data_IF_275484665491
#
_entry.id   IF_275484665491
#
_cell.length_a   1.000
_cell.length_b   1.000
_cell.length_c   1.000
_cell.angle_alpha   90.00
_cell.angle_beta   90.00
_cell.angle_gamma   90.00
#
_symmetry.space_group_name_H-M   'P 1'
#
loop_
_entity.id
_entity.type
_entity.pdbx_description
1 polymer ?
#
# COMPACT_ATOMS: atom_id res chain seq x y z
N UNK A 1 -13.80 -16.70 -2.38
CA UNK A 1 -14.87 -16.21 -3.36
C UNK A 1 -15.97 -17.43 -3.40
N UNK A 2 -15.92 -18.55 -2.40
CA UNK A 2 -17.19 -18.89 -1.87
C UNK A 2 -18.53 -18.21 -1.65
N UNK A 3 -18.19 -16.97 -0.62
CA UNK A 3 -19.22 -16.46 -0.60
C UNK A 3 -20.02 -15.57 -1.29
N UNK A 4 -19.15 -15.20 -2.23
CA UNK A 4 -19.74 -14.32 -3.60
C UNK A 4 -20.70 -15.42 -4.47
N UNK A 5 -20.05 -16.87 -4.97
CA UNK A 5 -21.04 -17.68 -5.50
C UNK A 5 -21.93 -18.12 -4.75
N UNK A 6 -22.11 -18.14 -3.51
CA UNK A 6 -23.33 -18.49 -2.47
C UNK A 6 -24.23 -17.53 -2.47
N UNK A 7 -23.85 -16.47 -2.58
CA UNK A 7 -24.61 -14.85 -3.09
C UNK A 7 -26.03 -15.65 -4.53
N UNK A 8 -24.59 -15.61 -5.55
CA UNK A 8 -24.92 -16.10 -6.86
C UNK A 8 -26.04 -17.00 -6.57
N UNK A 9 -26.30 -18.12 -6.10
CA UNK A 9 -27.07 -19.30 -5.97
C UNK A 9 -28.40 -18.57 -5.47
N UNK A 10 -28.01 -18.55 -4.06
CA UNK A 10 -29.50 -17.48 -3.72
C UNK A 10 -30.26 -16.88 -4.59
N UNK A 11 -29.46 -15.86 -5.70
CA UNK A 11 -30.37 -14.94 -6.45
C UNK A 11 -30.51 -15.55 -7.33
N UNK A 12 -30.45 -16.36 -7.63
CA UNK A 12 -30.54 -17.52 -8.75
C UNK A 12 -29.78 -17.28 -10.22
N UNK A 13 -28.88 -16.47 -9.69
CA UNK A 13 -28.16 -16.13 -11.06
C UNK A 13 -27.58 -17.23 -11.81
N UNK A 14 -27.65 -17.09 -12.90
CA UNK A 14 -26.82 -17.75 -13.92
C UNK A 14 -25.69 -17.94 -13.74
N UNK A 15 -25.07 -19.28 -14.08
CA UNK A 15 -23.34 -19.13 -13.10
C UNK A 15 -22.65 -18.72 -14.29
N UNK A 16 -23.16 -19.06 -15.60
CA UNK A 16 -21.99 -18.56 -17.27
C UNK A 16 -21.98 -16.64 -16.65
N UNK A 17 -23.14 -16.23 -16.04
CA UNK A 17 -22.66 -14.78 -15.81
C UNK A 17 -21.69 -14.24 -14.59
N UNK A 18 -22.05 -15.21 -13.30
CA UNK A 18 -21.12 -15.43 -12.68
C UNK A 18 -19.64 -15.71 -13.31
N UNK A 19 -19.42 -16.43 -13.52
CA UNK A 19 -18.13 -16.63 -14.50
C UNK A 19 -17.73 -15.79 -15.50
N UNK A 20 -18.50 -14.80 -16.25
CA UNK A 20 -18.01 -13.93 -16.98
C UNK A 20 -17.83 -12.46 -15.95
N UNK A 21 -18.51 -12.24 -15.08
CA UNK A 21 -18.36 -11.28 -14.34
C UNK A 21 -17.06 -11.67 -13.21
N UNK A 22 -16.71 -12.38 -12.69
CA UNK A 22 -15.75 -12.99 -12.16
C UNK A 22 -14.40 -12.63 -13.18
N UNK A 23 -14.42 -13.28 -14.37
CA UNK A 23 -12.99 -12.94 -15.15
C UNK A 23 -12.76 -11.96 -16.04
N UNK A 24 -13.85 -11.16 -16.06
CA UNK A 24 -13.99 -9.39 -16.04
C UNK A 24 -13.98 -7.92 -14.92
N UNK A 25 -13.75 -9.23 -13.93
CA UNK A 25 -13.86 -7.97 -12.41
C UNK A 25 -11.79 -7.46 -12.73
N UNK A 26 -11.58 -6.22 -12.94
CA UNK A 26 -10.27 -5.81 -12.65
C UNK A 26 -9.26 -5.40 -11.15
N UNK A 27 -10.21 -6.01 -10.24
CA UNK A 27 -10.13 -4.92 -9.08
C UNK A 27 -10.71 -3.56 -9.13
N UNK A 28 -10.60 -3.25 -7.30
CA UNK A 28 -11.08 -2.35 -7.30
C UNK A 28 -9.74 -1.29 -7.15
N UNK A 29 -10.19 -0.04 -7.52
CA UNK A 29 -9.06 1.03 -7.52
C UNK A 29 -8.42 1.22 -6.16
N UNK A 30 -7.44 1.96 -5.25
CA UNK A 30 -7.05 2.25 -4.17
C UNK A 30 -6.94 0.85 -3.08
N UNK A 31 -7.40 -0.10 -3.76
CA UNK A 31 -7.20 -1.81 -2.83
C UNK A 31 -6.35 -2.55 -3.25
N UNK A 32 -4.82 -2.89 -3.05
CA UNK A 32 -3.91 -3.43 -3.55
C UNK A 32 -4.24 -3.23 -5.12
N UNK A 33 -4.19 -2.18 -5.30
CA UNK A 33 -3.89 -2.00 -6.46
C UNK A 33 -2.31 -1.70 -7.49
N UNK A 34 -1.82 -3.01 -8.46
CA UNK A 34 -0.73 -2.63 -9.14
C UNK A 34 -0.84 -1.63 -10.38
N UNK A 35 -0.63 -0.18 -10.03
CA UNK A 35 -0.85 0.07 -11.04
C UNK A 35 -0.06 0.67 -12.03
N UNK A 36 1.41 0.58 -11.60
CA UNK A 36 2.64 0.33 -12.72
C UNK A 36 3.51 -0.38 -12.02
N UNK A 37 4.35 -0.89 -12.99
CA UNK A 37 5.44 -2.03 -13.20
C UNK A 37 6.48 -1.05 -13.54
N UNK A 38 7.81 -1.51 -13.55
CA UNK A 38 9.60 -0.65 -14.17
C UNK A 38 10.10 -1.50 -13.77
N UNK A 39 10.87 -2.07 -15.26
CA UNK A 39 12.19 -3.24 -14.33
C UNK A 39 11.07 -4.46 -13.60
N UNK A 40 12.14 -4.64 -11.95
CA UNK A 40 12.23 -5.22 -10.94
C UNK A 40 11.21 -4.78 -9.85
N UNK A 41 10.83 -3.43 -10.12
CA UNK A 41 9.89 -2.40 -9.48
C UNK A 41 8.48 -2.69 -9.49
N UNK A 42 7.66 -2.83 -8.48
CA UNK A 42 6.43 -2.90 -8.76
C UNK A 42 5.89 -1.48 -7.44
N UNK A 43 4.50 -1.12 -8.08
CA UNK A 43 4.30 0.09 -7.16
C UNK A 43 2.47 -0.31 -7.21
N UNK A 44 2.43 -0.39 -6.04
CA UNK A 44 1.14 -0.23 -5.14
C UNK A 44 0.09 0.17 -4.57
N UNK A 45 -0.86 0.79 -4.89
CA UNK A 45 -1.84 1.53 -4.33
C UNK A 45 -2.71 0.72 -3.72
N UNK A 46 -2.82 0.79 -2.12
CA UNK A 46 -3.31 0.13 -1.21
C UNK A 46 -4.23 1.18 -0.17
N UNK A 47 -4.15 2.81 -0.95
CA UNK A 47 -4.72 4.07 0.21
C UNK A 47 -6.05 3.96 0.76
N UNK A 48 -6.57 2.40 0.67
CA UNK A 48 -8.12 2.19 1.46
C UNK A 48 -7.50 1.38 2.79
N UNK A 49 -6.31 0.98 2.72
CA UNK A 49 -5.85 0.51 3.69
C UNK A 49 -5.48 1.60 4.93
N UNK A 50 -7.08 1.88 5.39
CA UNK A 50 -6.95 3.15 6.70
C UNK A 50 -7.23 2.44 8.00
N UNK A 51 -7.06 1.15 8.09
CA UNK A 51 -6.08 0.43 9.60
C UNK A 51 -5.24 -0.53 9.23
N UNK A 52 -4.49 -0.39 10.44
CA UNK A 52 -3.55 -1.78 10.32
C UNK A 52 -4.09 -3.13 10.06
N UNK A 53 -4.97 -3.58 10.21
CA UNK A 53 -5.90 -4.94 9.99
C UNK A 53 -5.57 -4.99 8.31
N UNK A 54 -6.27 -3.65 7.58
CA UNK A 54 -6.89 -3.99 6.22
C UNK A 54 -5.21 -3.83 5.50
N UNK A 55 -3.93 -3.57 5.76
CA UNK A 55 -2.56 -3.41 5.69
C UNK A 55 -2.06 -4.79 5.23
N UNK A 56 -2.58 -5.20 6.37
CA UNK A 56 -2.37 -7.03 6.48
C UNK A 56 -1.87 -7.70 5.51
N UNK A 57 -3.02 -8.05 5.08
CA UNK A 57 -2.94 -8.59 3.59
C UNK A 57 -2.01 -8.07 2.35
N UNK A 58 -1.73 -6.39 2.38
CA UNK A 58 -0.76 -6.10 1.74
C UNK A 58 0.34 -6.59 2.09
N UNK A 59 1.09 -6.39 3.39
CA UNK A 59 2.27 -6.91 3.63
C UNK A 59 2.94 -8.26 3.70
N UNK A 60 1.34 -9.01 3.77
CA UNK A 60 1.81 -10.96 3.74
C UNK A 60 2.19 -10.99 2.19
N UNK A 61 1.73 -10.42 1.51
CA UNK A 61 1.20 -10.87 -0.23
C UNK A 61 1.94 -10.44 -0.90
N UNK A 62 3.28 -9.19 -0.35
CA UNK A 62 4.38 -8.76 -1.12
C UNK A 62 5.41 -9.25 -0.77
N UNK A 63 6.43 -8.57 -1.07
CA UNK A 63 7.99 -9.22 -0.44
C UNK A 63 9.22 -7.91 -0.71
N UNK A 64 10.38 -7.27 -0.23
CA UNK A 64 11.00 -6.41 -0.68
C UNK A 64 10.44 -4.89 -0.87
N UNK A 65 9.79 -4.55 0.11
CA UNK A 65 8.56 -3.86 0.89
C UNK A 65 9.20 -2.31 1.01
N UNK A 66 9.36 -0.92 0.52
CA UNK A 66 9.61 -0.19 0.46
C UNK A 66 7.94 0.45 1.03
N UNK A 67 7.31 0.37 2.42
CA UNK A 67 6.21 0.69 2.60
C UNK A 67 6.01 1.96 2.97
N UNK A 68 5.13 2.43 2.54
CA UNK A 68 4.31 4.05 3.07
C UNK A 68 3.19 3.57 4.06
N UNK A 69 3.67 4.45 5.25
CA UNK A 69 2.68 4.43 6.18
C UNK A 69 2.54 5.52 7.07
N UNK A 70 0.84 6.00 7.87
CA UNK A 70 1.10 7.40 8.69
C UNK A 70 -0.20 7.87 8.03
N UNK A 71 -0.52 8.83 8.59
CA UNK A 71 -2.20 9.64 8.92
C UNK A 71 -2.83 9.85 9.94
N UNK A 72 -3.80 9.66 9.96
CA UNK A 72 -4.88 9.87 11.29
C UNK A 72 -5.25 8.53 11.83
N UNK A 73 -4.51 7.59 12.55
CA UNK A 73 -4.20 6.44 13.70
C UNK A 73 -6.06 6.19 14.12
N UNK A 74 -6.37 4.92 13.82
CA UNK A 74 -7.75 4.96 14.99
C UNK A 74 -7.19 4.31 16.06
N UNK A 75 -8.25 4.76 16.61
CA UNK A 75 -8.10 4.82 18.44
C UNK A 75 -8.09 3.23 18.69
N UNK A 76 -7.14 2.68 19.30
CA UNK A 76 -6.49 1.62 19.90
C UNK A 76 -5.98 0.55 18.67
N UNK A 77 -5.80 1.23 17.81
CA UNK A 77 -4.94 0.59 16.59
C UNK A 77 -3.32 -0.40 17.05
N UNK A 78 -3.18 -1.44 17.08
CA UNK A 78 -1.86 -2.25 17.31
C UNK A 78 -1.19 -2.90 16.66
N UNK A 79 -0.04 -2.52 16.14
CA UNK A 79 0.85 -3.04 15.01
C UNK A 79 1.56 -4.09 15.33
N UNK A 80 1.44 -5.14 15.07
CA UNK A 80 1.91 -6.58 15.53
C UNK A 80 2.31 -6.69 13.84
N UNK A 81 3.51 -7.14 13.61
CA UNK A 81 4.85 -6.55 12.15
C UNK A 81 5.28 -8.69 12.45
N UNK A 82 5.39 -8.96 13.05
CA UNK A 82 5.95 -10.23 13.52
C UNK A 82 5.89 -10.73 11.90
N UNK A 83 4.55 -11.37 11.27
CA UNK A 83 4.55 -12.32 10.72
C UNK A 83 5.00 -11.56 9.06
N UNK A 84 5.54 -10.54 9.01
CA UNK A 84 5.90 -9.91 7.95
C UNK A 84 6.69 -8.79 7.85
N UNK A 85 7.71 -8.79 8.96
CA UNK A 85 9.00 -7.75 8.65
C UNK A 85 9.66 -8.28 7.74
N UNK A 86 10.05 -9.50 7.65
CA UNK A 86 11.29 -10.30 6.58
C UNK A 86 10.78 -9.62 5.45
N UNK A 87 9.35 -8.96 5.06
CA UNK A 87 8.77 -8.83 3.64
C UNK A 87 9.32 -7.06 3.61
N UNK A 88 9.43 -6.66 4.34
CA UNK A 88 9.65 -4.98 4.79
C UNK A 88 11.40 -4.29 4.43
N UNK A 89 11.49 -3.94 3.45
CA UNK A 89 12.89 -2.91 3.40
C UNK A 89 12.94 -1.84 4.39
N UNK A 90 12.44 -1.48 4.40
CA UNK A 90 11.81 0.12 4.97
C UNK A 90 10.75 0.02 4.89
N UNK A 91 10.64 1.39 6.17
CA UNK A 91 8.54 2.58 6.10
C UNK A 91 9.86 3.97 6.03
N UNK A 92 8.70 4.58 5.98
CA UNK A 92 8.17 6.05 5.24
C UNK A 92 7.20 6.30 6.03
N UNK A 93 7.14 7.20 6.96
CA UNK A 93 6.51 7.63 7.68
C UNK A 93 5.89 9.11 7.39
N UNK A 94 4.53 9.25 7.18
CA UNK A 94 3.76 10.30 6.86
C UNK A 94 2.82 10.81 7.53
N UNK A 95 2.33 12.00 7.46
CA UNK A 95 1.36 12.92 8.00
C UNK A 95 1.52 13.32 9.57
N UNK A 96 0.50 13.62 10.04
CA UNK A 96 0.96 14.67 11.29
C UNK A 96 1.16 13.71 12.82
N UNK A 97 0.37 12.78 12.76
CA UNK A 97 0.61 11.65 13.90
C UNK A 97 1.80 10.05 13.67
N UNK A 98 2.89 11.03 13.04
CA UNK A 98 4.03 10.64 12.80
C UNK A 98 4.70 9.26 13.99
N UNK A 99 4.53 9.72 15.36
CA UNK A 99 4.77 9.15 16.75
C UNK A 99 4.48 8.09 17.03
N UNK A 100 3.01 8.17 16.54
CA UNK A 100 2.47 6.93 16.61
C UNK A 100 3.03 5.81 16.13
N UNK A 101 2.92 6.06 14.87
CA UNK A 101 3.80 4.73 13.65
C UNK A 101 5.14 4.68 14.52
N UNK A 102 5.70 5.80 14.85
CA UNK A 102 7.40 5.09 15.24
C UNK A 102 7.22 4.40 16.49
N UNK A 103 6.42 4.79 17.45
CA UNK A 103 6.57 3.94 18.54
C UNK A 103 5.99 2.49 17.66
N UNK A 104 5.25 2.31 17.12
CA UNK A 104 4.97 1.01 16.76
C UNK A 104 5.75 0.22 15.68
N UNK A 105 6.49 1.19 15.22
CA UNK A 105 7.71 -0.16 14.26
C UNK A 105 9.15 0.11 14.56
N UNK A 106 9.76 0.94 15.23
CA UNK A 106 10.54 1.22 16.22
C UNK A 106 11.46 -0.05 16.86
N UNK A 107 12.44 -0.42 16.70
CA UNK A 107 13.11 -1.61 17.14
C UNK A 107 12.22 -2.81 16.31
N UNK A 108 11.63 -2.96 15.31
CA UNK A 108 11.05 -3.76 14.37
C UNK A 108 11.61 -4.23 13.42
N UNK A 109 11.70 -2.69 12.60
CA UNK A 109 11.86 -2.87 11.29
C UNK A 109 12.69 -1.35 10.63
N UNK A 110 13.71 -1.45 9.98
CA UNK A 110 14.25 0.10 9.58
C UNK A 110 12.98 1.32 9.20
N UNK A 111 12.92 2.27 9.43
CA UNK A 111 12.14 3.27 9.08
C UNK A 111 12.78 4.87 8.74
N UNK A 112 11.90 5.79 8.35
CA UNK A 112 12.63 7.16 8.36
C UNK A 112 10.86 7.83 8.57
N UNK A 113 11.12 9.46 8.91
CA UNK A 113 9.77 10.23 8.76
C UNK A 113 10.19 10.74 7.54
N UNK A 114 9.33 10.87 6.58
CA UNK A 114 9.11 11.13 5.34
C UNK A 114 8.32 12.88 5.44
N UNK A 115 7.41 12.62 6.46
CA UNK A 115 6.48 13.81 6.43
C UNK A 115 4.94 13.66 5.59
N UNK A 116 5.31 13.34 4.62
CA UNK A 116 4.37 13.35 2.83
C UNK A 116 5.04 12.75 2.17
N UNK A 117 3.97 12.16 1.04
CA UNK A 117 3.63 11.42 0.13
C UNK A 117 5.04 11.80 -0.91
N UNK A 118 5.12 12.80 -1.42
CA UNK A 118 6.36 13.45 -2.17
C UNK A 118 7.31 13.62 -1.78
N UNK A 119 7.82 12.93 -0.25
CA UNK A 119 9.01 13.25 0.32
C UNK A 119 9.20 11.71 0.64
N UNK A 120 8.43 11.27 0.87
CA UNK A 120 7.91 9.72 1.03
C UNK A 120 8.91 8.82 -0.32
N UNK A 121 8.40 9.43 -1.56
CA UNK A 121 8.78 8.54 -2.80
C UNK A 121 10.38 9.14 -2.89
N UNK A 122 10.72 10.41 -3.68
CA UNK A 122 11.89 11.01 -3.08
C UNK A 122 13.09 9.65 -2.18
N UNK A 123 12.72 9.61 -0.88
CA UNK A 123 13.34 8.90 0.11
C UNK A 123 13.60 7.70 -0.30
N UNK A 124 12.64 6.87 -0.65
CA UNK A 124 12.31 5.44 -1.12
C UNK A 124 12.92 5.49 -2.92
N UNK A 125 13.26 6.41 -3.90
CA UNK A 125 14.46 6.45 -5.00
C UNK A 125 15.51 6.42 -4.63
N UNK A 126 16.10 7.30 -3.85
CA UNK A 126 17.24 7.41 -2.57
C UNK A 126 18.17 6.42 -2.62
N UNK A 127 17.10 5.10 -1.47
CA UNK A 127 17.66 3.97 -1.30
C UNK A 127 17.45 2.76 -2.02
N UNK A 128 16.68 2.88 -3.21
CA UNK A 128 16.73 2.30 -4.40
C UNK A 128 17.85 2.28 -4.84
N UNK A 129 18.34 3.52 -5.68
CA UNK A 129 19.27 3.15 -5.82
C UNK A 129 21.11 2.65 -5.52
N UNK A 130 21.13 3.09 -4.18
CA UNK A 130 22.08 2.41 -3.31
C UNK A 130 21.97 0.70 -3.41
N UNK A 131 20.89 0.24 -3.41
CA UNK A 131 20.51 -1.13 -3.84
C UNK A 131 20.58 -2.13 -4.78
N UNK A 132 21.13 -1.33 -5.53
CA UNK A 132 20.85 -2.17 -7.26
C UNK A 132 20.58 -3.48 -7.81
N UNK A 133 19.80 -4.43 -8.59
CA UNK A 133 19.40 -5.09 -9.02
C UNK A 133 18.13 -6.02 -7.58
N UNK A 134 17.62 -5.02 -6.94
CA UNK A 134 16.58 -5.79 -5.99
C UNK A 134 15.27 -5.78 -6.39
N UNK A 135 14.56 -6.85 -6.42
CA UNK A 135 12.86 -6.89 -6.67
C UNK A 135 12.20 -6.41 -6.08
N UNK A 136 11.42 -5.21 -6.26
CA UNK A 136 11.43 -4.37 -4.99
C UNK A 136 9.65 -3.77 -5.05
N UNK A 137 9.16 -3.76 -3.62
CA UNK A 137 7.72 -3.39 -3.93
C UNK A 137 7.68 -1.86 -3.35
N UNK A 138 6.94 -1.08 -4.27
CA UNK A 138 6.76 -0.10 -3.85
C UNK A 138 5.51 0.06 -3.23
N UNK A 139 4.85 0.21 -1.91
CA UNK A 139 3.48 -0.40 -0.80
C UNK A 139 3.20 1.42 -0.20
N UNK A 140 2.16 2.03 -0.88
CA UNK A 140 1.10 2.89 -0.27
C UNK A 140 0.15 1.92 0.26
N UNK A 141 -0.04 1.81 1.50
CA UNK A 141 -0.74 0.94 2.67
C UNK A 141 -0.65 1.65 3.89
N UNK A 142 -1.55 2.79 3.67
CA UNK A 142 -1.04 3.12 5.14
C UNK A 142 -1.21 2.93 6.71
N UNK A 143 -2.35 2.01 6.80
CA UNK A 143 -2.64 1.53 8.14
C UNK A 143 -3.42 2.65 9.10
N UNK A 144 -3.70 3.73 8.22
CA UNK A 144 -4.62 5.02 9.12
C UNK A 144 -5.46 5.77 7.96
N UNK A 145 -6.22 6.49 8.66
CA UNK A 145 -7.06 7.58 7.45
C UNK A 145 -6.42 8.93 7.00
N UNK A 146 -7.18 9.38 6.25
CA UNK A 146 -5.47 10.10 5.52
C UNK A 146 -5.84 11.66 5.61
N UNK A 147 -7.22 11.88 6.53
CA UNK A 147 -7.95 13.56 6.75
C UNK A 147 -6.84 14.41 7.45
N UNK A 148 -5.58 13.75 7.80
CA UNK A 148 -4.61 14.84 8.59
C UNK A 148 -3.90 15.72 7.13
N UNK A 149 -3.41 14.93 5.96
CA UNK A 149 -3.37 15.39 4.53
C UNK A 149 -3.83 15.46 3.37
N UNK A 150 -5.49 15.14 3.52
CA UNK A 150 -6.00 15.03 2.24
C UNK A 150 -7.37 15.05 2.71
N UNK A 151 -8.56 14.91 1.56
CA UNK A 151 -9.80 14.58 1.74
C UNK A 151 -10.41 13.43 2.03
N UNK A 152 -9.75 12.42 1.46
CA UNK A 152 -10.03 11.36 1.12
C UNK A 152 -9.19 10.15 1.04
N UNK A 153 -9.62 9.04 1.01
CA UNK A 153 -8.19 8.24 0.47
C UNK A 153 -8.21 8.03 -0.60
N UNK A 154 -9.08 8.30 -1.53
CA UNK A 154 -8.79 8.18 -3.00
C UNK A 154 -8.40 9.11 -3.69
N UNK A 155 -8.27 10.49 -2.94
CA UNK A 155 -7.37 11.55 -3.02
C UNK A 155 -6.04 11.51 -3.33
N UNK A 156 -5.64 10.71 -1.66
CA UNK A 156 -3.84 10.42 -1.51
C UNK A 156 -3.66 9.11 -2.15
N UNK A 157 -4.62 8.08 -3.29
CA UNK A 157 -4.35 7.54 -3.83
C UNK A 157 -4.17 7.82 -5.31
N UNK A 158 -4.84 8.88 -5.42
CA UNK A 158 -4.56 9.42 -6.70
C UNK A 158 -3.40 10.31 -6.62
N UNK A 159 -2.88 10.64 -5.65
CA UNK A 159 -1.94 11.84 -5.58
C UNK A 159 -0.81 10.80 -5.62
N UNK A 160 -0.62 9.66 -5.03
CA UNK A 160 0.48 8.59 -5.11
C UNK A 160 0.87 8.18 -6.70
N UNK A 161 -0.20 7.87 -7.61
CA UNK A 161 -0.34 7.64 -8.70
C UNK A 161 0.39 8.58 -9.51
N UNK A 162 -0.30 10.00 -9.37
CA UNK A 162 0.38 11.04 -9.56
C UNK A 162 2.00 11.03 -9.82
N UNK A 163 2.66 10.67 -8.34
CA UNK A 163 3.71 11.52 -8.46
C UNK A 163 4.63 10.41 -9.04
N UNK A 164 4.06 9.07 -8.85
CA UNK A 164 4.53 7.99 -9.56
C UNK A 164 4.94 8.19 -11.01
N UNK A 165 3.92 8.91 -11.72
CA UNK A 165 3.38 8.81 -13.32
C UNK A 165 4.80 9.90 -12.97
N UNK A 166 4.77 11.18 -12.81
CA UNK A 166 5.45 12.39 -13.18
C UNK A 166 6.89 12.12 -12.77
N UNK A 167 7.81 11.17 -11.82
CA UNK A 167 8.81 10.68 -11.74
C UNK A 167 9.05 9.79 -12.76
N UNK A 168 8.26 9.16 -13.68
CA UNK A 168 8.62 7.78 -14.05
C UNK A 168 9.91 8.09 -14.55
N UNK A 169 11.14 8.99 -15.23
CA UNK A 169 12.30 9.22 -15.13
C UNK A 169 13.31 8.52 -14.37
N UNK A 170 12.58 9.16 -13.19
CA UNK A 170 13.61 8.91 -12.06
C UNK A 170 14.22 7.26 -11.50
N UNK A 171 12.78 6.48 -11.97
CA UNK A 171 13.14 5.06 -11.77
C UNK A 171 13.63 4.61 -13.04
N UNK A 172 14.51 5.17 -13.46
CA UNK A 172 15.20 4.57 -15.40
C UNK A 172 16.42 4.54 -14.83
N UNK A 173 17.26 4.42 -13.79
CA UNK A 173 18.52 3.49 -13.17
C UNK A 173 18.53 2.00 -13.54
#
# INVERSE_FOLDING_TARGET
MSFVYQLVKEFKIKDYLFTKSVNSFKGLEHRHEIFYIKKNISFINDSKGTSFEATKNALFSNKNIYWILGGYPKKDDFFSIKNFKKNIIKAYVIGKNTSFFEKQISNKIPYIVSGDLNKAIKDIYNDIKLTKNIKATILLSPAAASYDQFKNFEERGKYFKSLIKKNKKIFYV
#
